data_IF_990316216519
#
_entry.id   IF_990316216519
#
_cell.length_a   1.000
_cell.length_b   1.000
_cell.length_c   1.000
_cell.angle_alpha   90.00
_cell.angle_beta   90.00
_cell.angle_gamma   90.00
#
_symmetry.space_group_name_H-M   'P 1'
#
loop_
_entity.id
_entity.type
_entity.pdbx_description
1 polymer ?
#
# COMPACT_ATOMS: atom_id res chain seq x y z
N UNK A 1 -25.29 15.71 -6.53
CA UNK A 1 -26.17 14.56 -5.54
C UNK A 1 -25.50 14.58 -3.66
N UNK A 2 -26.80 15.49 -3.27
CA UNK A 2 -26.30 16.14 -1.50
C UNK A 2 -25.95 14.87 -0.46
N UNK A 3 -24.96 14.26 -0.51
CA UNK A 3 -24.91 12.98 0.16
C UNK A 3 -24.95 13.83 1.69
N UNK A 4 -26.07 13.33 2.41
CA UNK A 4 -26.31 13.35 3.71
C UNK A 4 -25.60 13.22 4.84
N UNK A 5 -24.63 12.17 4.52
CA UNK A 5 -23.89 11.05 5.17
C UNK A 5 -22.08 10.91 4.71
N UNK A 6 -21.38 11.72 4.11
CA UNK A 6 -20.26 10.89 3.24
C UNK A 6 -19.40 9.99 3.90
N UNK A 7 -19.27 9.16 3.13
CA UNK A 7 -18.19 7.70 4.05
C UNK A 7 -18.12 6.93 5.65
N UNK A 8 -19.48 6.54 5.50
CA UNK A 8 -19.93 5.66 7.06
C UNK A 8 -18.93 5.42 7.54
N UNK A 9 -18.31 4.06 7.06
CA UNK A 9 -17.20 3.32 7.25
C UNK A 9 -16.18 3.84 7.70
N UNK A 10 -16.10 5.16 6.69
CA UNK A 10 -14.18 6.06 7.38
C UNK A 10 -14.52 6.59 8.57
N UNK A 11 -15.81 7.25 9.20
CA UNK A 11 -16.17 8.15 10.20
C UNK A 11 -16.64 7.21 11.23
N UNK A 12 -16.84 5.74 10.90
CA UNK A 12 -16.83 4.74 11.91
C UNK A 12 -14.94 4.44 12.31
N UNK A 13 -14.68 3.90 11.86
CA UNK A 13 -13.21 3.73 11.90
C UNK A 13 -12.22 4.91 12.31
N UNK A 14 -12.59 5.98 11.96
CA UNK A 14 -11.81 7.33 12.72
C UNK A 14 -12.43 7.47 14.11
N UNK A 15 -14.22 7.08 15.00
CA UNK A 15 -14.31 7.08 15.79
C UNK A 15 -13.54 6.05 16.29
N UNK A 16 -13.20 4.67 15.59
CA UNK A 16 -12.62 3.61 16.99
C UNK A 16 -11.22 3.90 17.12
N UNK A 17 -11.00 4.48 16.27
CA UNK A 17 -9.01 4.74 16.16
C UNK A 17 -9.43 6.43 17.34
N UNK A 18 -10.36 7.14 17.16
CA UNK A 18 -10.10 8.17 18.23
C UNK A 18 -10.60 7.61 20.04
N UNK A 19 -11.13 6.43 20.03
CA UNK A 19 -11.40 5.52 21.21
C UNK A 19 -10.63 4.92 21.97
N UNK A 20 -9.54 4.14 20.69
CA UNK A 20 -8.69 3.53 21.07
C UNK A 20 -6.88 4.65 21.32
N UNK A 21 -7.28 5.44 20.71
CA UNK A 21 -5.76 6.76 21.36
C UNK A 21 -6.09 6.99 22.56
N UNK A 22 -7.87 7.44 22.80
CA UNK A 22 -7.77 8.30 23.89
C UNK A 22 -8.26 7.29 25.08
N UNK A 23 -8.30 5.60 24.92
CA UNK A 23 -8.57 4.71 26.06
C UNK A 23 -9.59 5.02 26.96
N UNK A 24 -10.34 5.70 26.44
CA UNK A 24 -12.13 6.33 27.16
C UNK A 24 -13.03 5.86 26.21
N UNK A 25 -14.01 5.07 26.85
CA UNK A 25 -15.62 5.07 26.39
C UNK A 25 -16.42 6.58 26.82
N UNK A 26 -16.05 7.05 27.84
CA UNK A 26 -16.98 8.16 28.42
C UNK A 26 -18.05 8.77 27.54
N UNK A 27 -19.06 9.34 27.90
CA UNK A 27 -19.82 9.88 26.82
C UNK A 27 -19.40 11.38 25.95
N UNK A 28 -18.52 11.90 26.80
CA UNK A 28 -17.34 12.72 26.16
C UNK A 28 -16.96 12.94 24.85
N UNK A 29 -16.18 11.59 25.25
CA UNK A 29 -15.14 11.26 24.55
C UNK A 29 -16.01 10.79 22.88
N UNK A 30 -16.68 9.93 23.30
CA UNK A 30 -17.81 9.44 22.25
C UNK A 30 -18.74 11.26 21.36
N UNK A 31 -18.49 11.48 22.30
CA UNK A 31 -19.55 12.83 21.44
C UNK A 31 -18.37 13.62 20.67
N UNK A 32 -17.27 14.17 21.09
CA UNK A 32 -16.03 14.55 20.75
C UNK A 32 -15.87 13.79 19.08
N UNK A 33 -15.34 12.78 19.96
CA UNK A 33 -14.74 11.74 18.85
C UNK A 33 -15.43 11.55 17.57
N UNK A 34 -17.13 11.67 17.93
CA UNK A 34 -18.08 11.47 17.04
C UNK A 34 -18.36 12.63 15.86
N UNK A 35 -18.36 13.80 16.40
CA UNK A 35 -17.85 14.80 16.02
C UNK A 35 -16.80 15.41 14.98
N UNK A 36 -15.88 15.12 15.54
CA UNK A 36 -14.52 14.57 14.95
C UNK A 36 -14.41 14.27 13.74
N UNK A 37 -15.10 12.86 13.74
CA UNK A 37 -15.10 12.21 12.84
C UNK A 37 -15.54 12.07 11.43
N UNK A 38 -16.85 12.67 11.86
CA UNK A 38 -17.67 13.17 11.05
C UNK A 38 -17.38 14.47 9.92
N UNK A 39 -16.77 15.35 11.07
CA UNK A 39 -15.99 16.74 9.88
C UNK A 39 -15.47 16.17 9.01
N UNK A 40 -14.10 14.78 9.80
CA UNK A 40 -12.99 14.53 8.77
C UNK A 40 -13.74 13.59 7.43
N UNK A 41 -14.89 13.29 7.90
CA UNK A 41 -15.20 12.16 6.61
C UNK A 41 -16.24 13.42 5.58
N UNK A 42 -16.31 14.62 6.33
CA UNK A 42 -16.66 15.85 5.16
C UNK A 42 -15.58 16.35 4.40
N UNK A 43 -14.44 16.42 5.35
CA UNK A 43 -13.63 16.92 4.34
C UNK A 43 -13.02 16.09 3.13
N UNK A 44 -13.38 14.83 3.44
CA UNK A 44 -12.68 13.70 2.46
C UNK A 44 -13.88 13.72 1.34
N UNK A 45 -14.94 14.56 1.47
CA UNK A 45 -15.54 14.65 -0.45
C UNK A 45 -15.25 15.81 -0.47
N UNK A 46 -14.40 16.73 -0.40
CA UNK A 46 -13.96 17.45 -1.44
C UNK A 46 -12.57 17.61 -1.77
N UNK A 47 -11.90 16.19 -1.35
CA UNK A 47 -10.57 15.56 -1.65
C UNK A 47 -10.89 14.74 -3.02
N UNK A 48 -12.34 14.45 -3.08
CA UNK A 48 -12.80 13.76 -4.31
C UNK A 48 -12.11 12.62 -4.85
N UNK A 49 -12.02 11.98 -3.64
CA UNK A 49 -11.30 10.26 -3.84
C UNK A 49 -11.83 9.79 -5.01
N UNK A 50 -10.49 9.12 -5.55
CA UNK A 50 -10.59 8.24 -6.61
C UNK A 50 -11.52 6.51 -6.19
N UNK A 51 -12.94 6.62 -6.20
CA UNK A 51 -14.05 5.59 -5.85
C UNK A 51 -13.59 4.16 -7.00
N UNK A 52 -12.68 3.48 -6.52
CA UNK A 52 -12.49 2.03 -6.66
C UNK A 52 -13.92 0.74 -6.15
N UNK A 53 -14.42 0.30 -6.83
CA UNK A 53 -15.09 -0.67 -6.60
C UNK A 53 -14.19 -2.07 -6.65
N UNK A 54 -13.72 -2.87 -5.44
CA UNK A 54 -13.11 -4.11 -5.87
C UNK A 54 -13.91 -4.75 -6.32
N UNK A 55 -13.79 -5.66 -7.60
CA UNK A 55 -14.49 -6.76 -8.07
C UNK A 55 -14.52 -7.84 -7.30
N UNK A 56 -13.55 -8.25 -6.85
CA UNK A 56 -12.89 -9.65 -6.42
C UNK A 56 -12.26 -9.78 -4.89
N UNK A 57 -12.71 -10.09 -3.97
CA UNK A 57 -12.19 -10.29 -2.61
C UNK A 57 -11.36 -10.95 -2.33
N UNK A 58 -11.63 -12.36 -3.15
CA UNK A 58 -10.77 -13.74 -2.46
C UNK A 58 -9.54 -12.71 -2.89
N UNK A 59 -8.93 -12.84 -4.52
CA UNK A 59 -7.36 -12.18 -4.44
C UNK A 59 -6.71 -11.52 -3.58
N UNK A 60 -7.73 -10.39 -2.79
CA UNK A 60 -7.33 -9.46 -1.70
C UNK A 60 -6.57 -10.42 -0.72
N UNK A 61 -7.23 -11.48 -0.40
CA UNK A 61 -6.50 -12.06 1.07
C UNK A 61 -4.95 -12.72 0.76
N UNK A 62 -5.43 -13.92 -0.48
CA UNK A 62 -3.63 -14.34 -1.41
C UNK A 62 -2.89 -13.22 -1.75
N UNK A 63 -2.90 -12.08 -1.80
CA UNK A 63 -1.88 -11.10 -2.23
C UNK A 63 -1.84 -10.48 -0.84
N UNK A 64 -2.22 -10.10 0.13
CA UNK A 64 -2.41 -9.80 1.68
C UNK A 64 -1.42 -10.76 2.46
N UNK A 65 -1.69 -12.29 2.62
CA UNK A 65 -0.93 -13.19 2.86
C UNK A 65 0.84 -12.98 2.03
N UNK A 66 1.02 -13.21 0.65
CA UNK A 66 2.49 -12.74 -0.13
C UNK A 66 3.02 -11.87 0.56
N UNK A 67 2.24 -10.85 0.44
CA UNK A 67 3.37 -9.05 0.63
C UNK A 67 3.51 -9.89 2.53
N UNK A 68 2.59 -10.15 3.27
CA UNK A 68 2.90 -10.22 5.01
C UNK A 68 4.52 -11.33 4.56
N UNK A 69 4.44 -12.53 3.82
CA UNK A 69 5.64 -13.37 3.63
C UNK A 69 6.52 -12.46 3.33
N UNK A 70 6.96 -11.61 2.34
CA UNK A 70 7.80 -11.05 1.69
C UNK A 70 8.11 -9.24 3.04
N UNK A 71 7.11 -9.62 3.41
CA UNK A 71 7.56 -8.22 4.20
C UNK A 71 8.21 -8.84 5.58
N UNK A 72 7.80 -10.17 6.00
CA UNK A 72 8.71 -10.69 7.18
C UNK A 72 9.99 -11.14 6.67
N UNK A 73 10.14 -11.78 5.00
CA UNK A 73 11.53 -12.29 4.76
C UNK A 73 12.56 -11.02 5.13
N UNK A 74 11.66 -9.62 4.70
CA UNK A 74 12.67 -8.26 4.47
C UNK A 74 13.41 -8.41 5.84
N UNK A 75 12.48 -8.22 6.50
CA UNK A 75 13.10 -7.34 8.03
C UNK A 75 13.87 -9.02 8.32
N UNK A 76 13.86 -10.28 8.46
CA UNK A 76 15.14 -11.14 8.77
C UNK A 76 15.79 -10.92 7.51
N UNK A 77 16.06 -10.78 6.59
CA UNK A 77 17.48 -10.15 5.40
C UNK A 77 17.80 -8.68 6.28
N UNK A 78 17.11 -7.99 6.36
CA UNK A 78 18.09 -6.40 7.30
C UNK A 78 18.24 -6.67 8.27
N UNK A 79 17.36 -7.41 9.35
CA UNK A 79 18.49 -7.77 10.14
C UNK A 79 19.60 -9.10 10.20
N UNK A 80 19.67 -9.59 9.23
CA UNK A 80 21.00 -10.93 8.85
C UNK A 80 22.36 -9.66 8.67
N UNK A 81 21.91 -9.14 7.91
CA UNK A 81 22.89 -8.28 7.54
C UNK A 81 23.34 -7.56 8.38
N UNK A 82 22.40 -6.96 9.39
CA UNK A 82 23.06 -5.91 10.66
C UNK A 82 23.57 -7.08 11.73
N UNK A 83 23.30 -8.03 12.02
CA UNK A 83 23.60 -9.09 12.49
C UNK A 83 25.29 -9.82 12.31
N UNK A 84 25.09 -10.10 10.70
CA UNK A 84 26.27 -10.42 9.78
C UNK A 84 27.60 -9.63 9.83
N UNK A 85 28.91 -10.21 9.42
CA UNK A 85 29.60 -9.50 9.00
C UNK A 85 30.13 -9.73 7.85
N UNK A 86 29.65 -8.05 7.36
CA UNK A 86 30.17 -7.88 6.10
C UNK A 86 30.15 -8.48 4.95
N UNK A 87 28.44 -8.76 4.76
CA UNK A 87 28.39 -9.42 3.13
C UNK A 87 29.47 -8.69 2.12
N UNK A 88 28.79 -9.50 0.69
CA UNK A 88 29.34 -8.90 -0.93
C UNK A 88 28.86 -7.53 -0.99
N UNK A 89 28.90 -6.12 -1.12
CA UNK A 89 29.21 -5.70 -1.67
C UNK A 89 27.78 -5.51 -2.34
N UNK A 90 26.36 -4.70 -2.09
CA UNK A 90 25.11 -4.94 -2.76
C UNK A 90 25.28 -4.06 -3.77
N UNK A 91 25.18 -4.82 -4.89
CA UNK A 91 24.81 -4.29 -6.91
C UNK A 91 24.02 -3.07 -6.50
N UNK A 92 24.19 -1.88 -6.32
CA UNK A 92 22.40 -1.50 -6.74
C UNK A 92 22.47 -0.98 -8.11
N UNK A 93 20.91 -0.76 -8.45
CA UNK A 93 20.28 -0.69 -9.87
C UNK A 93 19.44 0.11 -10.32
N UNK A 94 18.86 1.02 -11.20
CA UNK A 94 17.67 1.13 -11.46
C UNK A 94 17.02 0.31 -12.78
N UNK A 95 15.90 -0.24 -12.58
CA UNK A 95 14.79 -0.67 -13.02
C UNK A 95 13.69 -0.16 -13.23
N UNK A 96 13.64 -0.44 -14.57
CA UNK A 96 12.05 0.53 -15.46
C UNK A 96 11.10 -0.82 -15.77
N UNK A 97 10.08 -0.76 -15.59
CA UNK A 97 9.02 -1.61 -15.94
C UNK A 97 8.00 -0.68 -16.01
N UNK A 98 7.50 -1.12 -17.37
CA UNK A 98 5.91 -1.40 -17.90
C UNK A 98 4.96 -1.52 -17.02
N UNK A 99 3.96 -0.85 -16.47
CA UNK A 99 3.08 -1.49 -15.92
C UNK A 99 1.50 -0.91 -17.07
N UNK A 100 0.51 -2.64 -16.48
CA UNK A 100 -0.46 -2.34 -17.45
C UNK A 100 -2.03 -1.70 -16.21
N UNK A 101 -1.51 -1.87 -15.25
CA UNK A 101 -2.76 -0.92 -14.18
C UNK A 101 -3.33 0.11 -14.46
N UNK A 102 -4.38 0.74 -14.20
CA UNK A 102 -4.84 1.96 -14.69
C UNK A 102 -5.88 2.21 -14.03
N UNK A 103 -6.03 1.55 -12.72
CA UNK A 103 -6.82 2.14 -11.12
C UNK A 103 -5.77 2.98 -10.75
N UNK A 104 -6.19 3.90 -10.10
CA UNK A 104 -4.97 4.86 -9.14
C UNK A 104 -4.61 3.84 -7.52
N UNK A 105 -5.79 3.52 -7.47
CA UNK A 105 -5.82 2.64 -6.14
C UNK A 105 -5.27 1.94 -6.05
N UNK A 106 -4.76 0.69 -7.33
CA UNK A 106 -4.29 -0.27 -7.66
C UNK A 106 -2.37 -0.02 -7.53
N UNK A 107 -2.27 1.45 -8.42
CA UNK A 107 -1.10 1.60 -8.27
C UNK A 107 -0.37 2.24 -6.92
N UNK A 108 -1.12 3.29 -6.39
CA UNK A 108 -0.62 3.34 -4.67
C UNK A 108 -0.38 2.56 -3.94
N UNK A 109 -1.23 1.06 -4.16
CA UNK A 109 -1.16 -0.09 -2.97
C UNK A 109 0.47 -0.76 -3.20
N UNK A 110 0.10 -0.93 -4.98
CA UNK A 110 1.62 -1.31 -5.59
C UNK A 110 2.15 -0.86 -5.00
N UNK A 111 2.66 0.61 -4.99
CA UNK A 111 3.88 1.60 -4.68
C UNK A 111 3.84 0.99 -2.69
N UNK A 112 3.18 1.25 -2.50
CA UNK A 112 3.30 0.86 -0.87
C UNK A 112 3.71 -0.46 -1.01
N UNK A 113 3.50 -1.85 -1.30
CA UNK A 113 3.70 -3.06 -1.44
C UNK A 113 5.13 -3.30 -1.74
N UNK A 114 5.74 -2.50 -2.93
CA UNK A 114 7.19 -2.60 -3.53
C UNK A 114 7.88 -1.64 -2.59
N UNK A 115 7.30 -0.60 -1.82
CA UNK A 115 8.33 0.09 -0.50
C UNK A 115 8.21 -0.81 1.12
N UNK A 116 7.83 -2.01 0.94
CA UNK A 116 7.93 -2.15 1.88
C UNK A 116 8.46 -3.74 1.74
N UNK A 117 8.86 -3.94 0.56
CA UNK A 117 9.37 -5.40 0.18
C UNK A 117 10.86 -5.02 0.31
N UNK A 118 12.08 -6.11 0.79
CA UNK A 118 13.41 -5.44 0.61
C UNK A 118 14.04 -5.45 -0.15
N UNK A 119 14.50 -4.39 -0.55
CA UNK A 119 16.16 -4.17 -1.69
C UNK A 119 15.32 -3.71 -2.75
N UNK A 120 14.02 -2.71 -2.58
CA UNK A 120 13.47 -2.34 -3.85
C UNK A 120 12.94 -1.10 -2.83
N UNK A 121 12.72 0.09 -3.82
CA UNK A 121 12.49 1.93 -3.35
C UNK A 121 11.48 2.02 -5.14
N UNK A 122 10.31 2.80 -4.88
CA UNK A 122 10.11 3.20 -5.78
C UNK A 122 10.73 4.76 -5.92
N UNK A 123 10.67 5.15 -6.87
CA UNK A 123 11.30 6.08 -7.45
C UNK A 123 10.04 7.20 -8.21
N UNK A 124 9.42 6.92 -8.89
CA UNK A 124 8.83 7.70 -9.81
C UNK A 124 7.97 6.57 -10.52
N UNK A 125 6.80 6.80 -11.22
CA UNK A 125 5.73 6.42 -11.58
C UNK A 125 5.63 7.30 -12.91
N UNK A 126 5.34 7.55 -14.10
CA UNK A 126 5.31 7.94 -15.65
C UNK A 126 3.54 7.87 -15.70
N UNK A 127 2.59 8.59 -15.30
CA UNK A 127 1.34 8.40 -15.71
C UNK A 127 0.74 8.65 -17.18
N UNK A 128 1.98 8.95 -17.83
CA UNK A 128 1.23 9.07 -19.71
C UNK A 128 1.88 7.65 -19.83
N UNK A 129 3.37 6.83 -20.02
CA UNK A 129 4.15 6.22 -20.05
C UNK A 129 3.85 4.68 -19.84
N UNK A 130 3.19 4.71 -18.28
CA UNK A 130 3.02 3.40 -17.67
C UNK A 130 4.14 3.15 -16.68
N UNK A 131 5.32 3.87 -17.09
CA UNK A 131 6.35 3.38 -16.85
C UNK A 131 7.11 4.05 -15.04
N UNK A 132 7.02 2.27 -14.70
CA UNK A 132 7.96 2.57 -13.39
C UNK A 132 9.13 2.13 -13.16
N UNK A 133 9.82 3.41 -12.73
CA UNK A 133 11.44 3.33 -12.18
C UNK A 133 11.37 3.09 -10.67
N UNK A 134 12.37 1.98 -10.37
CA UNK A 134 12.21 1.12 -9.41
C UNK A 134 13.98 1.81 -8.63
N UNK A 135 14.38 1.55 -7.81
CA UNK A 135 15.86 1.42 -7.22
C UNK A 135 15.90 0.25 -6.78
N UNK A 136 16.75 -1.19 -7.08
CA UNK A 136 16.70 -2.47 -6.34
C UNK A 136 18.54 -1.73 -5.75
N UNK A 137 18.77 -2.45 -4.20
CA UNK A 137 19.44 -2.83 -3.65
C UNK A 137 20.50 -3.62 -3.71
N UNK A 138 20.02 -5.23 -4.30
CA UNK A 138 20.68 -5.68 -4.80
C UNK A 138 20.38 -6.36 -5.96
N UNK A 139 20.82 -6.00 -7.44
CA UNK A 139 20.85 -6.08 -8.82
C UNK A 139 21.62 -7.97 -9.16
N UNK A 140 22.28 -8.62 -8.16
CA UNK A 140 23.38 -9.63 -8.57
C UNK A 140 22.86 -10.99 -8.19
N UNK A 141 21.84 -11.15 -7.73
CA UNK A 141 21.21 -12.49 -7.28
C UNK A 141 20.24 -12.89 -9.17
N UNK A 142 20.72 -11.70 -9.92
CA UNK A 142 19.87 -12.82 -11.00
C UNK A 142 18.46 -12.59 -10.96
N UNK A 143 17.95 -12.06 -10.18
CA UNK A 143 16.56 -12.22 -10.32
C UNK A 143 15.93 -11.17 -11.25
N UNK A 144 14.32 -11.89 -12.04
CA UNK A 144 13.85 -11.47 -13.04
C UNK A 144 12.50 -10.20 -11.88
N UNK A 145 13.11 -8.99 -11.91
CA UNK A 145 12.39 -8.29 -11.00
C UNK A 145 11.11 -8.39 -11.59
N UNK A 146 11.61 -8.02 -12.87
CA UNK A 146 10.34 -7.27 -13.81
C UNK A 146 9.34 -8.44 -14.18
N UNK A 147 9.58 -9.61 -14.11
CA UNK A 147 8.36 -11.20 -14.01
C UNK A 147 7.84 -10.78 -12.77
N UNK A 148 8.62 -11.15 -11.38
CA UNK A 148 8.24 -10.97 -10.13
C UNK A 148 6.87 -9.91 -9.70
N UNK A 149 7.15 -8.37 -10.29
CA UNK A 149 6.37 -7.24 -10.71
C UNK A 149 4.76 -7.69 -11.44
N UNK A 150 4.89 -8.26 -12.40
CA UNK A 150 4.18 -8.33 -13.38
C UNK A 150 3.21 -9.38 -12.72
N UNK A 151 3.91 -11.01 -12.20
CA UNK A 151 3.21 -11.62 -12.13
C UNK A 151 2.62 -11.58 -10.41
N UNK A 152 3.29 -11.43 -9.38
CA UNK A 152 2.83 -11.46 -8.52
C UNK A 152 2.37 -10.23 -7.12
N UNK A 153 3.05 -9.43 -7.96
CA UNK A 153 1.97 -8.00 -7.36
C UNK A 153 0.92 -7.19 -8.59
N UNK A 154 1.45 -7.27 -9.76
CA UNK A 154 0.33 -6.30 -10.62
C UNK A 154 -0.61 -7.33 -11.09
N UNK A 155 -0.61 -8.60 -11.42
CA UNK A 155 -1.60 -9.50 -11.91
C UNK A 155 -2.74 -9.22 -10.84
N UNK A 156 -2.55 -10.05 -9.17
CA UNK A 156 -3.67 -9.55 -8.38
C UNK A 156 -4.21 -8.79 -8.15
N UNK A 157 -3.06 -7.41 -8.54
CA UNK A 157 -4.03 -6.13 -8.21
C UNK A 157 -5.20 -5.86 -9.13
N UNK A 158 -4.98 -6.29 -10.36
CA UNK A 158 -5.69 -6.11 -11.55
C UNK A 158 -6.85 -6.74 -11.40
N UNK A 159 -6.90 -8.19 -11.05
CA UNK A 159 -7.84 -8.48 -10.42
C UNK A 159 -8.73 -8.11 -9.29
N UNK A 160 -8.29 -7.28 -8.89
CA UNK A 160 -9.08 -6.78 -7.42
C UNK A 160 -9.68 -5.89 -8.13
N UNK A 161 -8.77 -4.58 -8.48
CA UNK A 161 -9.43 -3.48 -9.05
C UNK A 161 -9.85 -3.35 -10.20
N UNK A 162 -9.84 -4.27 -11.06
CA UNK A 162 -10.17 -4.07 -12.96
C UNK A 162 -11.32 -5.72 -13.00
#
# INVERSE_FOLDING_TARGET
MRYWFPFPFLSLGLLLFWVLISQSVSPGTLVLGGALSIALAWAMVNLGPHKSVPGRVRPLFRLAGAVLVDVVRSNIAVLRVMLGRRGKPATSGFLTVDLTLQDENAIALLACILTATPGTAWLEFDRTTRQLTLHILDTADGMDWQHIIKTRYERPLTEIFQ
#
